data_IF_850197089926
#
_entry.id   IF_850197089926
#
_cell.length_a   1.000
_cell.length_b   1.000
_cell.length_c   1.000
_cell.angle_alpha   90.00
_cell.angle_beta   90.00
_cell.angle_gamma   90.00
#
_symmetry.space_group_name_H-M   'P 1'
#
loop_
_entity.id
_entity.type
_entity.pdbx_description
1 polymer ?
#
# COMPACT_ATOMS: atom_id res chain seq x y z
N UNK A 1 -11.45 -1.55 20.24
CA UNK A 1 -9.97 -1.16 20.57
C UNK A 1 -9.78 0.14 20.30
N UNK A 2 -9.16 0.82 21.59
CA UNK A 2 -8.74 2.37 21.21
C UNK A 2 -7.78 2.54 20.62
N UNK A 3 -7.73 3.41 19.27
CA UNK A 3 -6.55 3.48 18.59
C UNK A 3 -5.85 4.86 18.28
N UNK A 4 -6.01 5.23 19.80
CA UNK A 4 -5.80 6.73 20.06
C UNK A 4 -5.56 6.96 21.67
N UNK A 5 -4.38 7.54 21.81
CA UNK A 5 -4.37 7.67 23.53
C UNK A 5 -5.16 9.74 23.65
N UNK A 6 -5.62 10.24 24.19
CA UNK A 6 -6.24 11.10 24.64
C UNK A 6 -4.94 12.30 25.43
N UNK A 7 -4.92 13.11 24.23
CA UNK A 7 -3.33 13.52 24.94
C UNK A 7 -3.81 14.72 26.14
N UNK A 8 -2.64 14.92 26.25
CA UNK A 8 -2.64 15.98 28.03
C UNK A 8 -3.01 17.24 27.28
N UNK A 9 -4.29 18.42 27.89
CA UNK A 9 -3.90 19.68 26.67
C UNK A 9 -2.52 20.25 27.43
N UNK A 10 -1.65 20.07 28.08
CA UNK A 10 -0.40 21.10 28.04
C UNK A 10 0.19 20.89 27.38
N UNK A 11 0.25 19.18 26.44
CA UNK A 11 1.27 18.63 25.24
C UNK A 11 0.84 19.29 24.35
N UNK A 12 -0.52 19.68 24.28
CA UNK A 12 -1.35 20.15 22.82
C UNK A 12 -0.69 21.79 22.87
N UNK A 13 -0.95 22.39 23.98
CA UNK A 13 0.08 23.74 24.15
C UNK A 13 1.35 24.07 23.54
N UNK A 14 2.41 22.82 24.09
CA UNK A 14 2.95 22.94 23.64
C UNK A 14 4.21 23.03 22.25
N UNK A 15 3.05 21.90 21.77
CA UNK A 15 3.18 21.37 20.03
C UNK A 15 3.08 22.34 18.69
N UNK A 16 2.53 23.70 19.08
CA UNK A 16 1.87 24.46 18.01
C UNK A 16 0.18 23.58 17.51
N UNK A 17 0.02 22.37 17.76
CA UNK A 17 -0.61 21.61 17.30
C UNK A 17 -2.61 21.89 17.14
N UNK A 18 -2.66 23.09 18.08
CA UNK A 18 -3.32 23.72 18.88
C UNK A 18 -2.97 25.26 17.73
N UNK A 19 -3.51 25.87 16.95
CA UNK A 19 -3.52 27.08 16.85
C UNK A 19 -4.02 27.91 17.83
N UNK A 20 -2.79 28.67 18.74
CA UNK A 20 -3.57 29.02 19.97
C UNK A 20 -4.19 30.14 20.02
N UNK A 21 -5.71 30.03 20.95
CA UNK A 21 -6.00 30.94 21.19
C UNK A 21 -5.77 32.17 21.47
N UNK A 22 -6.49 33.26 20.28
CA UNK A 22 -6.36 34.61 20.04
C UNK A 22 -7.59 34.37 20.71
N UNK A 23 -8.01 35.74 21.89
CA UNK A 23 -9.33 35.55 22.06
C UNK A 23 -9.87 36.12 21.57
N UNK A 24 -10.66 35.47 21.01
CA UNK A 24 -12.14 35.52 20.41
C UNK A 24 -12.81 34.92 21.32
N UNK A 25 -13.60 35.48 21.82
CA UNK A 25 -15.02 35.56 22.75
C UNK A 25 -16.04 34.30 22.00
N UNK A 26 -16.24 33.69 23.07
CA UNK A 26 -17.92 32.89 23.03
C UNK A 26 -18.37 32.67 21.49
N UNK A 27 -17.95 31.60 21.32
CA UNK A 27 -19.12 30.73 20.15
C UNK A 27 -18.51 29.26 20.29
N UNK A 28 -20.11 28.57 20.13
CA UNK A 28 -20.48 26.81 20.43
C UNK A 28 -20.04 26.29 19.83
N UNK A 29 -18.47 25.97 19.39
CA UNK A 29 -17.79 24.19 18.90
C UNK A 29 -17.76 23.36 20.24
N UNK A 30 -18.85 22.38 20.01
CA UNK A 30 -19.51 21.56 20.78
C UNK A 30 -17.89 20.80 21.11
N UNK A 31 -17.80 20.15 22.54
CA UNK A 31 -16.96 19.84 23.44
C UNK A 31 -16.36 18.30 22.71
N UNK A 32 -17.19 17.40 21.48
CA UNK A 32 -16.93 16.31 21.05
C UNK A 32 -15.89 16.96 19.89
N UNK A 33 -16.06 18.06 19.30
CA UNK A 33 -15.18 18.82 18.26
C UNK A 33 -13.64 18.89 18.65
N UNK A 34 -14.03 19.48 19.97
CA UNK A 34 -12.58 19.83 20.96
C UNK A 34 -11.46 18.37 21.15
N UNK A 35 -12.50 17.60 21.15
CA UNK A 35 -11.81 15.98 21.62
C UNK A 35 -11.21 15.59 20.48
N UNK A 36 -12.10 15.53 19.38
CA UNK A 36 -11.52 15.04 18.01
C UNK A 36 -9.92 15.38 17.70
N UNK A 37 -10.03 16.85 17.98
CA UNK A 37 -8.56 17.23 17.77
C UNK A 37 -7.62 17.00 18.77
N UNK A 38 -7.56 16.35 19.43
CA UNK A 38 -6.91 15.82 20.92
C UNK A 38 -6.16 14.10 20.54
N UNK A 39 -6.46 13.81 19.29
CA UNK A 39 -5.73 12.04 19.58
C UNK A 39 -4.85 12.13 18.55
N UNK A 40 -4.05 11.63 18.55
CA UNK A 40 -2.44 10.96 18.37
C UNK A 40 -3.01 9.54 17.87
N UNK A 41 -2.97 8.86 16.64
CA UNK A 41 -2.96 7.35 16.05
C UNK A 41 -1.16 7.26 16.27
N UNK A 42 -0.96 6.05 17.02
CA UNK A 42 0.23 5.77 17.45
C UNK A 42 0.34 3.84 17.01
N UNK A 43 0.74 4.24 15.51
CA UNK A 43 0.70 2.69 15.01
C UNK A 43 1.31 1.59 15.59
N UNK A 44 2.60 2.02 16.25
CA UNK A 44 3.04 1.11 17.24
C UNK A 44 2.50 0.64 18.19
N UNK A 45 0.99 0.92 18.69
CA UNK A 45 0.13 0.51 19.75
C UNK A 45 -0.96 -0.37 19.27
N UNK A 46 -0.68 -0.74 17.86
CA UNK A 46 -1.88 -1.57 16.89
C UNK A 46 -1.51 -3.64 17.47
N UNK A 47 -2.62 -3.85 17.66
CA UNK A 47 -2.69 -5.32 17.74
C UNK A 47 -1.65 -5.77 16.28
N UNK A 48 -1.08 -6.99 16.44
CA UNK A 48 -0.78 -7.86 15.21
C UNK A 48 -1.24 -8.45 14.42
N UNK A 49 -2.53 -9.08 15.17
CA UNK A 49 -3.57 -9.53 14.94
C UNK A 49 -4.40 -8.95 13.60
N UNK A 50 -4.52 -9.66 12.12
CA UNK A 50 -5.04 -9.49 11.09
C UNK A 50 -6.64 -9.32 11.39
N UNK A 51 -7.40 -8.65 10.70
CA UNK A 51 -9.03 -8.51 11.16
C UNK A 51 -9.26 -9.69 10.10
N UNK A 52 -10.07 -10.49 10.58
CA UNK A 52 -10.95 -11.69 10.08
C UNK A 52 -11.50 -11.65 9.09
N UNK A 53 -11.92 -10.18 8.47
CA UNK A 53 -12.51 -9.30 7.31
C UNK A 53 -11.61 -9.77 5.75
N UNK A 54 -10.12 -9.85 6.34
CA UNK A 54 -9.75 -9.36 5.14
C UNK A 54 -9.04 -10.80 4.82
N UNK A 55 -9.32 -11.67 5.78
CA UNK A 55 -8.92 -13.30 5.15
C UNK A 55 -9.77 -13.78 4.38
N UNK A 56 -11.41 -13.21 4.39
CA UNK A 56 -12.20 -13.85 3.63
C UNK A 56 -12.31 -13.63 2.29
N UNK A 57 -11.28 -12.65 1.97
CA UNK A 57 -10.82 -11.56 0.56
C UNK A 57 -10.42 -12.52 -0.49
N UNK A 58 -11.08 -12.54 -1.43
CA UNK A 58 -10.75 -13.08 -2.90
C UNK A 58 -9.60 -11.90 -3.73
N UNK A 59 -8.20 -11.88 -3.29
CA UNK A 59 -7.43 -11.14 -3.87
C UNK A 59 -7.06 -11.34 -5.29
N UNK A 60 -6.85 -10.60 -5.96
CA UNK A 60 -7.04 -10.86 -7.55
C UNK A 60 -5.69 -10.38 -8.03
N UNK A 61 -4.84 -8.93 -7.17
CA UNK A 61 -3.75 -8.62 -7.75
C UNK A 61 -2.81 -8.77 -6.13
N UNK A 62 -1.31 -9.36 -6.52
CA UNK A 62 -0.63 -8.98 -5.86
C UNK A 62 1.02 -8.74 -6.07
N UNK A 63 1.51 -7.37 -5.64
CA UNK A 63 2.80 -7.14 -5.65
C UNK A 63 4.11 -6.74 -4.68
N UNK A 64 5.06 -6.94 -4.68
CA UNK A 64 5.84 -7.08 -3.42
C UNK A 64 7.14 -5.81 -4.44
N UNK A 65 7.35 -5.09 -2.74
CA UNK A 65 8.58 -4.32 -2.96
C UNK A 65 9.41 -5.28 -1.71
N UNK A 66 10.61 -6.20 -2.20
CA UNK A 66 11.54 -7.06 -1.29
C UNK A 66 12.80 -6.71 -1.10
N UNK A 67 13.52 -6.17 0.03
CA UNK A 67 14.68 -6.20 -0.23
C UNK A 67 15.72 -7.43 -0.65
N UNK A 68 16.67 -7.17 -1.43
CA UNK A 68 17.77 -7.79 -1.95
C UNK A 68 18.81 -8.52 -1.24
N UNK A 69 19.01 -8.21 -0.16
CA UNK A 69 20.22 -8.67 0.80
C UNK A 69 19.34 -9.29 2.36
N UNK A 70 19.87 -10.13 2.57
CA UNK A 70 19.51 -11.01 3.43
C UNK A 70 19.34 -10.07 5.31
N UNK A 71 19.77 -8.59 5.36
CA UNK A 71 19.73 -8.42 6.52
C UNK A 71 19.67 -6.65 6.33
N UNK A 72 18.97 -6.85 5.32
CA UNK A 72 18.11 -5.35 4.86
C UNK A 72 17.02 -5.44 5.14
N UNK A 73 16.50 -4.30 6.00
CA UNK A 73 14.70 -4.29 6.47
C UNK A 73 14.33 -3.27 6.14
N UNK A 74 13.11 -3.31 5.67
CA UNK A 74 12.27 -1.96 5.94
C UNK A 74 11.98 -1.11 7.79
N UNK A 75 12.85 0.37 7.48
CA UNK A 75 12.13 0.52 8.65
C UNK A 75 11.07 0.58 9.59
N UNK A 76 10.33 0.40 10.74
CA UNK A 76 8.88 0.71 11.33
C UNK A 76 8.79 2.33 10.63
N UNK A 77 9.28 2.89 11.07
CA UNK A 77 8.88 4.75 10.50
C UNK A 77 8.26 4.68 9.09
N UNK A 78 9.05 3.86 7.95
CA UNK A 78 8.80 3.52 7.16
C UNK A 78 7.23 3.16 6.58
N UNK A 79 6.73 1.92 7.53
CA UNK A 79 5.38 2.00 7.41
C UNK A 79 4.45 2.59 7.88
N UNK A 80 4.90 3.13 8.99
CA UNK A 80 3.95 4.23 9.82
C UNK A 80 3.57 5.28 9.35
N UNK A 81 5.08 6.14 8.22
CA UNK A 81 4.39 7.13 7.13
C UNK A 81 3.57 6.84 6.23
N UNK A 82 4.35 5.68 5.72
CA UNK A 82 3.18 4.96 4.19
C UNK A 82 1.80 4.94 4.61
N UNK A 83 1.43 3.60 5.85
CA UNK A 83 0.17 3.45 6.17
C UNK A 83 -0.72 4.78 6.35
N UNK A 84 -0.46 6.56 7.47
CA UNK A 84 -1.26 7.07 7.04
C UNK A 84 -1.29 7.69 5.77
N UNK A 85 -0.53 7.96 4.97
CA UNK A 85 -0.20 8.40 3.82
C UNK A 85 -1.45 7.79 2.70
N UNK A 86 -1.24 6.39 2.66
CA UNK A 86 -2.04 5.93 2.22
C UNK A 86 -3.62 6.24 2.93
N UNK A 87 -3.95 6.21 4.27
CA UNK A 87 -5.10 6.21 4.71
C UNK A 87 -5.76 7.55 4.37
N UNK A 88 -4.71 8.43 4.52
CA UNK A 88 -5.44 9.75 4.54
C UNK A 88 -6.03 9.92 2.87
N UNK A 89 -5.03 9.82 2.24
CA UNK A 89 -4.93 9.78 -0.04
C UNK A 89 -6.21 8.68 -0.10
N UNK A 90 -6.15 7.63 0.49
CA UNK A 90 -6.81 6.92 -0.57
C UNK A 90 -8.35 6.09 0.16
N UNK A 91 -8.31 6.20 1.37
CA UNK A 91 -9.39 5.37 2.47
C UNK A 91 -10.85 6.98 2.22
N UNK A 92 -11.46 6.34 2.10
CA UNK A 92 -12.69 7.44 2.25
C UNK A 92 -13.30 7.94 3.79
N UNK A 93 -13.74 9.26 3.58
CA UNK A 93 -13.96 9.76 4.84
C UNK A 93 -15.39 9.07 5.05
N UNK A 94 -15.49 8.81 6.49
CA UNK A 94 -16.91 8.79 6.61
C UNK A 94 -17.62 10.09 6.72
N UNK A 95 -19.13 9.68 6.90
CA UNK A 95 -20.63 10.59 6.60
C UNK A 95 -20.07 11.23 7.92
N UNK A 96 -19.99 12.96 7.78
CA UNK A 96 -19.66 13.40 8.68
C UNK A 96 -18.48 13.72 9.26
N UNK A 97 -17.26 13.18 9.01
CA UNK A 97 -16.12 13.07 9.64
C UNK A 97 -15.25 12.85 8.61
N UNK A 98 -14.29 14.10 8.50
CA UNK A 98 -13.26 13.80 7.00
C UNK A 98 -12.13 13.12 7.80
N UNK A 99 -12.05 13.11 9.38
CA UNK A 99 -10.87 12.43 9.24
C UNK A 99 -11.34 11.34 10.27
N UNK A 100 -12.04 10.58 10.25
CA UNK A 100 -12.45 8.93 10.50
C UNK A 100 -12.69 8.81 8.82
N UNK A 101 -11.46 7.43 8.70
CA UNK A 101 -11.30 7.22 7.20
C UNK A 101 -11.90 5.72 7.69
N UNK A 102 -12.65 4.84 6.27
CA UNK A 102 -13.10 3.70 6.05
C UNK A 102 -11.92 2.16 5.65
N UNK A 103 -11.12 2.33 6.93
CA UNK A 103 -10.11 1.33 7.13
C UNK A 103 -9.97 0.98 8.00
N UNK A 104 -9.40 -0.15 7.96
CA UNK A 104 -8.46 -1.25 9.25
C UNK A 104 -7.51 -0.96 9.20
N UNK A 105 -6.72 -1.03 10.43
CA UNK A 105 -4.86 -0.99 10.68
C UNK A 105 -4.70 -2.00 12.03
N UNK A 106 -3.67 -2.69 11.63
CA UNK A 106 -2.74 -3.63 12.49
C UNK A 106 -1.25 -3.20 12.55
N UNK A 107 -0.49 -3.90 13.57
CA UNK A 107 0.78 -2.96 13.43
C UNK A 107 1.62 -3.43 12.30
N UNK A 108 1.36 -4.49 11.38
CA UNK A 108 2.19 -4.37 10.14
C UNK A 108 1.48 -3.98 9.14
N UNK A 109 0.03 -3.97 8.82
CA UNK A 109 -0.83 -3.69 7.99
C UNK A 109 -1.56 -2.74 7.88
N UNK A 110 -2.38 -2.18 6.44
CA UNK A 110 -3.35 -1.23 6.29
C UNK A 110 -4.72 -1.55 5.17
N UNK A 111 -5.43 -1.85 5.59
CA UNK A 111 -6.70 -2.36 4.75
C UNK A 111 -7.76 -1.80 4.36
N UNK A 112 -8.17 -1.14 3.17
CA UNK A 112 -9.15 0.17 2.87
C UNK A 112 -9.89 -0.47 1.95
N UNK A 113 -11.17 0.05 1.74
CA UNK A 113 -11.89 0.39 0.60
C UNK A 113 -12.22 1.12 0.18
N UNK A 114 -12.10 1.65 -1.23
CA UNK A 114 -12.41 3.10 -1.98
C UNK A 114 -13.50 3.37 -1.95
N UNK A 115 -14.56 2.47 -1.84
CA UNK A 115 -16.00 2.72 -2.13
C UNK A 115 -16.44 2.37 -3.28
N UNK A 116 -15.55 2.11 -4.20
CA UNK A 116 -15.78 1.86 -5.56
C UNK A 116 -15.44 0.50 -6.09
N UNK A 117 -15.65 -0.57 -5.35
CA UNK A 117 -15.45 -1.98 -5.14
C UNK A 117 -14.32 -2.43 -5.46
N UNK A 118 -13.42 -1.84 -5.06
CA UNK A 118 -11.75 -2.36 -4.63
C UNK A 118 -11.24 -2.69 -3.50
N UNK A 119 -10.75 -3.23 -3.01
CA UNK A 119 -10.36 -3.54 -1.48
C UNK A 119 -8.74 -3.47 -1.78
N UNK A 120 -8.03 -2.76 -0.70
CA UNK A 120 -6.70 -2.68 -1.58
C UNK A 120 -5.84 -2.95 0.09
N UNK A 121 -5.06 -3.84 0.67
CA UNK A 121 -4.64 -4.19 1.78
C UNK A 121 -2.81 -4.33 1.33
N UNK A 122 -2.01 -3.01 2.21
CA UNK A 122 -0.65 -3.19 2.30
C UNK A 122 -0.21 -3.17 3.37
N UNK A 123 1.10 -4.08 3.64
CA UNK A 123 1.45 -4.94 5.02
C UNK A 123 2.79 -4.99 4.45
N UNK A 124 3.80 -5.02 5.70
CA UNK A 124 4.82 -5.05 6.03
C UNK A 124 4.65 -7.10 6.32
N UNK A 125 5.16 -7.65 5.49
CA UNK A 125 5.46 -8.89 5.84
C UNK A 125 7.21 -9.46 5.68
N UNK A 126 7.47 -11.24 5.89
CA UNK A 126 8.85 -11.46 5.80
C UNK A 126 10.13 -10.62 6.45
N UNK A 127 9.33 -10.34 7.86
CA UNK A 127 10.17 -10.00 9.15
C UNK A 127 10.09 -8.33 8.73
N UNK A 128 10.17 -7.80 7.87
CA UNK A 128 10.27 -6.69 7.75
C UNK A 128 10.66 -6.44 6.21
N UNK A 129 11.09 -7.66 4.94
CA UNK A 129 11.84 -7.50 4.50
C UNK A 129 11.25 -7.32 2.89
N UNK A 130 9.93 -7.28 3.17
CA UNK A 130 8.75 -7.29 2.51
C UNK A 130 8.01 -6.07 2.52
N UNK A 131 7.77 -5.34 1.47
CA UNK A 131 6.26 -4.40 1.34
C UNK A 131 5.29 -5.17 0.16
N UNK A 132 4.14 -5.63 1.29
CA UNK A 132 3.32 -6.28 0.19
C UNK A 132 2.06 -5.50 0.27
N UNK A 133 1.62 -5.49 -1.30
CA UNK A 133 0.39 -4.88 -2.16
C UNK A 133 -0.29 -5.63 -2.29
N UNK A 134 -1.78 -6.68 -1.92
CA UNK A 134 -2.54 -7.07 -2.50
C UNK A 134 -3.71 -5.83 -3.16
N UNK A 135 -4.59 -6.70 -3.75
CA UNK A 135 -6.03 -5.69 -4.11
C UNK A 135 -7.10 -6.63 -4.63
N UNK A 136 -7.90 -6.73 -4.17
CA UNK A 136 -9.63 -7.17 -4.00
C UNK A 136 -10.42 -6.41 -5.36
N UNK A 137 -11.17 -7.29 -6.14
CA UNK A 137 -12.02 -5.82 -6.84
C UNK A 137 -13.59 -6.96 -6.80
N UNK A 138 -14.58 -5.93 -7.34
CA UNK A 138 -15.98 -6.67 -7.23
C UNK A 138 -15.70 -7.27 -8.81
N UNK A 139 -16.85 -7.74 -9.54
CA UNK A 139 -16.82 -7.87 -10.79
C UNK A 139 -17.33 -6.38 -11.30
N UNK A 140 -16.43 -6.26 -12.34
CA UNK A 140 -16.56 -5.13 -14.26
C UNK A 140 -15.71 -3.93 -13.41
N UNK A 141 -14.88 -4.02 -12.20
CA UNK A 141 -14.36 -3.35 -11.38
C UNK A 141 -12.90 -3.10 -11.66
N UNK A 142 -12.29 -4.24 -12.42
CA UNK A 142 -10.95 -4.25 -13.08
C UNK A 142 -10.16 -3.34 -13.46
N UNK A 143 -10.76 -2.21 -14.07
CA UNK A 143 -10.06 -0.86 -14.87
C UNK A 143 -9.76 -0.31 -13.76
N UNK A 144 -10.56 0.02 -12.79
CA UNK A 144 -10.35 0.65 -11.72
C UNK A 144 -9.35 0.06 -10.39
N UNK A 145 -9.11 -1.07 -10.61
CA UNK A 145 -8.57 -1.71 -9.73
C UNK A 145 -6.47 -1.12 -10.34
N UNK A 146 -6.87 -1.63 -11.66
CA UNK A 146 -5.57 -1.05 -12.39
C UNK A 146 -5.48 0.16 -11.83
N UNK A 147 -6.12 1.37 -12.38
CA UNK A 147 -5.58 2.80 -12.23
C UNK A 147 -5.61 2.83 -10.54
N UNK A 148 -6.15 2.09 -9.26
CA UNK A 148 -5.80 2.16 -8.00
C UNK A 148 -4.47 1.63 -7.81
N UNK A 149 -4.36 0.40 -8.58
CA UNK A 149 -2.78 -0.09 -8.46
C UNK A 149 -1.63 0.83 -8.74
N UNK A 150 -1.63 1.29 -9.63
CA UNK A 150 -1.12 2.71 -10.39
C UNK A 150 -0.59 4.03 -8.93
N UNK A 151 -1.30 4.16 -8.71
CA UNK A 151 -1.56 4.95 -7.37
C UNK A 151 -0.58 4.86 -6.70
N UNK A 152 -1.24 3.43 -5.69
CA UNK A 152 -0.61 3.11 -4.44
C UNK A 152 0.73 2.47 -4.61
N UNK A 153 1.33 1.88 -5.78
CA UNK A 153 2.49 1.35 -6.06
C UNK A 153 3.55 2.72 -6.02
N UNK A 154 2.38 3.54 -6.49
CA UNK A 154 3.46 5.41 -7.00
C UNK A 154 3.73 5.79 -5.70
N UNK A 155 2.75 5.57 -4.69
CA UNK A 155 2.96 6.22 -2.93
C UNK A 155 3.99 5.09 -2.18
N UNK A 156 4.09 4.05 -2.73
CA UNK A 156 4.73 2.75 -2.01
C UNK A 156 5.98 3.46 -2.51
N UNK A 157 6.43 3.73 -3.76
CA UNK A 157 8.04 3.98 -4.07
C UNK A 157 8.11 5.09 -3.57
N UNK A 158 7.38 6.29 -3.75
CA UNK A 158 7.77 7.83 -3.20
C UNK A 158 8.00 7.46 -2.24
N UNK A 159 7.26 7.06 -0.94
CA UNK A 159 7.55 7.55 1.02
C UNK A 159 9.09 6.61 0.78
N UNK A 160 9.05 5.39 -0.02
CA UNK A 160 10.84 4.65 0.06
C UNK A 160 11.73 5.21 -0.67
N UNK A 161 11.53 5.66 -1.29
CA UNK A 161 12.73 6.32 -2.45
C UNK A 161 13.22 8.04 -0.90
N UNK A 162 12.26 8.27 -0.14
CA UNK A 162 12.36 9.84 0.65
C UNK A 162 13.09 8.98 2.09
N UNK A 163 12.09 7.69 2.18
CA UNK A 163 12.54 7.38 3.95
C UNK A 163 13.41 6.66 4.03
N UNK A 164 13.49 5.50 2.73
CA UNK A 164 14.44 4.15 3.13
C UNK A 164 16.02 4.53 1.48
N UNK A 165 16.26 5.41 1.15
CA UNK A 165 17.17 5.80 -0.24
C UNK A 165 18.45 4.85 -0.49
N UNK A 166 18.79 4.43 0.68
CA UNK A 166 19.82 3.41 0.67
C UNK A 166 19.53 1.67 0.38
N UNK A 167 18.45 1.79 0.82
CA UNK A 167 18.09 0.20 0.65
C UNK A 167 18.04 -0.27 -0.44
N UNK A 168 18.99 -1.56 -0.90
CA UNK A 168 18.64 -2.28 -2.41
C UNK A 168 17.38 -2.56 -2.33
N UNK A 169 16.04 -2.88 -3.28
CA UNK A 169 15.58 -3.55 -3.47
C UNK A 169 14.40 -3.86 -4.85
N UNK A 170 13.89 -4.64 -4.91
CA UNK A 170 13.92 -5.47 -6.40
C UNK A 170 11.88 -5.26 -6.37
N UNK A 171 11.31 -5.16 -7.61
CA UNK A 171 9.56 -5.13 -7.59
C UNK A 171 9.30 -6.50 -7.93
N UNK A 172 8.10 -6.83 -7.46
CA UNK A 172 7.94 -8.43 -7.79
C UNK A 172 6.25 -8.34 -8.18
N UNK A 173 5.88 -8.94 -8.98
CA UNK A 173 4.51 -9.59 -9.10
C UNK A 173 4.09 -11.04 -8.75
N UNK A 174 3.21 -11.08 -8.02
CA UNK A 174 2.92 -12.34 -7.36
C UNK A 174 1.86 -13.18 -8.73
N UNK A 175 2.25 -14.39 -8.55
CA UNK A 175 1.32 -15.35 -9.63
C UNK A 175 -0.24 -15.45 -9.47
N UNK A 176 -1.11 -14.50 -10.47
CA UNK A 176 -2.65 -14.64 -9.28
C UNK A 176 -3.18 -15.90 -9.42
N UNK A 177 -2.70 -17.29 -10.04
CA UNK A 177 -3.13 -18.38 -9.70
C UNK A 177 -2.02 -18.87 -8.62
N UNK A 178 -1.67 -18.57 -7.32
CA UNK A 178 -0.94 -18.37 -6.51
C UNK A 178 -1.14 -17.67 -5.53
N UNK A 179 -2.03 -16.72 -5.86
CA UNK A 179 -2.54 -15.27 -4.90
C UNK A 179 -2.83 -15.94 -3.80
N UNK A 180 -2.76 -16.18 -2.58
CA UNK A 180 -3.56 -16.70 -1.29
C UNK A 180 -3.05 -15.48 0.10
N UNK A 181 -4.08 -15.34 1.01
CA UNK A 181 -3.89 -14.54 1.64
C UNK A 181 -4.04 -15.47 3.21
N UNK A 182 -3.30 -15.30 4.26
CA UNK A 182 -1.94 -14.48 4.62
C UNK A 182 -0.83 -14.69 3.31
N UNK A 183 -0.08 -14.15 3.08
CA UNK A 183 1.31 -13.89 2.46
C UNK A 183 1.96 -13.59 3.94
N UNK A 184 3.04 -15.08 4.77
CA UNK A 184 4.30 -14.16 4.91
C UNK A 184 5.54 -14.20 4.62
N UNK A 185 5.61 -14.75 3.80
CA UNK A 185 7.10 -14.90 2.70
C UNK A 185 6.81 -15.14 1.30
N UNK A 186 7.02 -13.79 0.12
CA UNK A 186 7.40 -13.95 -1.07
C UNK A 186 7.75 -15.07 -1.47
N UNK A 187 7.30 -16.69 -2.15
CA UNK A 187 8.47 -17.37 -2.29
C UNK A 187 9.19 -16.81 -4.18
N UNK A 188 10.40 -17.25 -4.41
CA UNK A 188 10.91 -17.11 -5.75
C UNK A 188 9.84 -17.73 -6.99
N UNK A 189 9.22 -19.10 -6.98
CA UNK A 189 8.22 -19.83 -7.27
C UNK A 189 6.92 -19.24 -7.44
N UNK A 190 6.93 -18.20 -7.29
CA UNK A 190 5.18 -17.63 -7.03
C UNK A 190 5.19 -16.18 -7.63
N UNK A 191 6.46 -15.52 -7.49
CA UNK A 191 6.51 -14.57 -8.17
C UNK A 191 7.51 -14.41 -9.71
N UNK A 192 7.29 -12.96 -10.26
CA UNK A 192 7.92 -12.28 -11.54
C UNK A 192 8.63 -10.63 -11.22
N UNK A 193 9.34 -10.94 -11.62
CA UNK A 193 10.06 -9.93 -11.90
C UNK A 193 9.58 -8.37 -12.41
N UNK A 194 9.26 -7.54 -12.07
CA UNK A 194 8.70 -6.38 -12.81
C UNK A 194 9.68 -5.85 -13.96
N UNK A 195 10.92 -5.93 -13.78
CA UNK A 195 12.08 -5.68 -14.64
C UNK A 195 12.07 -6.15 -16.02
N UNK A 196 11.50 -8.02 -15.21
CA UNK A 196 11.59 -8.67 -16.22
C UNK A 196 10.31 -8.44 -17.42
N UNK A 197 9.46 -8.72 -16.77
CA UNK A 197 8.07 -8.27 -17.13
C UNK A 197 7.79 -7.18 -17.91
N UNK A 198 8.49 -6.51 -17.76
CA UNK A 198 9.01 -4.69 -18.74
C UNK A 198 9.78 -5.07 -19.37
N UNK A 199 10.30 -5.77 -19.38
CA UNK A 199 11.37 -6.02 -20.77
C UNK A 199 11.14 -7.16 -22.22
N UNK A 200 9.90 -7.68 -21.54
CA UNK A 200 9.36 -8.96 -22.51
C UNK A 200 8.27 -7.67 -23.19
N UNK A 201 7.48 -7.31 -22.48
CA UNK A 201 6.56 -6.28 -22.83
C UNK A 201 6.95 -5.14 -24.01
N UNK A 202 8.42 -4.32 -23.80
CA UNK A 202 9.04 -4.21 -24.55
C UNK A 202 9.74 -4.63 -26.00
N UNK A 203 10.17 -5.82 -26.00
CA UNK A 203 10.44 -6.79 -26.84
C UNK A 203 9.45 -7.20 -27.28
N UNK A 204 8.36 -7.13 -27.26
CA UNK A 204 6.95 -7.41 -27.57
C UNK A 204 6.91 -9.24 -27.56
N UNK A 205 7.28 -9.51 -26.29
CA UNK A 205 7.46 -11.10 -26.23
C UNK A 205 6.31 -11.61 -25.85
N UNK A 206 5.44 -12.64 -26.18
CA UNK A 206 3.78 -13.14 -25.46
C UNK A 206 4.04 -13.89 -23.79
N UNK A 207 5.40 -14.50 -23.80
CA UNK A 207 6.49 -15.36 -22.33
C UNK A 207 7.02 -14.56 -21.87
N UNK A 208 6.99 -14.40 -20.42
CA UNK A 208 8.53 -14.35 -19.56
C UNK A 208 9.35 -15.56 -20.13
N UNK A 209 10.66 -15.55 -20.37
CA UNK A 209 11.10 -16.97 -20.24
C UNK A 209 11.48 -17.17 -18.93
N UNK A 210 11.46 -18.25 -18.81
CA UNK A 210 12.04 -18.61 -17.52
C UNK A 210 13.57 -18.56 -17.86
N UNK A 211 14.89 -18.72 -16.05
CA UNK A 211 15.67 -18.92 -15.89
C UNK A 211 16.69 -20.49 -16.42
N UNK A 212 15.64 -21.52 -16.85
CA UNK A 212 15.76 -22.92 -17.59
C UNK A 212 15.38 -22.84 -18.86
N UNK A 213 15.40 -21.55 -19.72
CA UNK A 213 15.33 -21.52 -20.99
C UNK A 213 14.12 -21.99 -21.58
N UNK A 214 12.96 -22.81 -20.50
CA UNK A 214 11.78 -23.40 -20.79
C UNK A 214 10.34 -21.90 -21.49
N UNK A 215 9.72 -22.11 -22.29
CA UNK A 215 8.51 -21.37 -22.12
C UNK A 215 7.52 -20.98 -20.71
N UNK A 216 7.92 -20.02 -20.02
CA UNK A 216 7.70 -19.32 -19.25
C UNK A 216 6.14 -18.63 -19.11
N UNK A 217 5.76 -18.13 -18.19
CA UNK A 217 4.61 -17.29 -18.39
C UNK A 217 3.66 -16.24 -19.21
N UNK A 218 3.21 -16.55 -19.78
CA UNK A 218 2.11 -15.87 -20.44
C UNK A 218 2.16 -14.20 -19.83
N UNK A 219 2.76 -13.11 -20.33
CA UNK A 219 2.62 -12.03 -19.87
C UNK A 219 1.14 -11.37 -19.87
N UNK A 220 0.36 -11.32 -20.21
CA UNK A 220 -1.30 -11.55 -19.76
C UNK A 220 -1.61 -12.55 -19.12
N UNK A 221 -1.00 -13.53 -18.81
CA UNK A 221 -1.61 -14.49 -17.34
C UNK A 221 -1.28 -13.94 -16.21
N UNK A 222 -0.13 -12.83 -15.74
CA UNK A 222 0.36 -12.23 -14.93
C UNK A 222 -0.59 -10.81 -14.47
N UNK A 223 -0.78 -10.30 -16.02
CA UNK A 223 -1.69 -8.84 -15.85
C UNK A 223 -2.82 -8.98 -16.70
N UNK A 224 -3.89 -9.88 -16.30
CA UNK A 224 -4.93 -9.98 -17.43
C UNK A 224 -5.43 -8.59 -17.51
N UNK A 225 -5.92 -7.77 -16.55
CA UNK A 225 -6.32 -6.82 -16.47
C UNK A 225 -6.02 -5.76 -17.32
N UNK A 226 -4.29 -5.81 -17.46
CA UNK A 226 -3.25 -4.55 -18.19
C UNK A 226 -3.74 -4.46 -19.44
N UNK A 227 -3.60 -3.31 -19.70
CA UNK A 227 -3.26 -2.93 -21.64
C UNK A 227 -1.83 -3.01 -21.47
N UNK A 228 -1.26 -4.09 -22.09
CA UNK A 228 0.15 -4.37 -22.62
C UNK A 228 0.64 -3.47 -23.91
N UNK A 229 -0.49 -3.02 -24.68
CA UNK A 229 -0.08 -1.53 -25.85
C UNK A 229 0.64 -0.50 -25.61
N UNK A 230 -0.04 -0.02 -24.28
CA UNK A 230 0.82 1.20 -23.85
C UNK A 230 1.57 0.70 -22.55
N UNK A 231 2.64 0.52 -23.18
CA UNK A 231 3.83 0.31 -21.88
C UNK A 231 4.06 1.57 -21.02
N UNK A 232 4.30 2.94 -21.45
CA UNK A 232 4.25 3.72 -20.25
C UNK A 232 3.49 4.06 -19.53
N UNK A 233 1.77 3.35 -19.85
CA UNK A 233 0.46 3.59 -18.44
C UNK A 233 0.58 2.12 -18.41
N UNK A 234 1.75 1.30 -17.90
CA UNK A 234 1.17 -0.26 -16.86
C UNK A 234 1.18 0.63 -15.74
N UNK A 235 0.13 0.06 -14.76
CA UNK A 235 0.23 0.41 -13.62
C UNK A 235 1.55 -0.21 -12.79
N UNK A 236 2.56 -1.10 -12.66
CA UNK A 236 3.89 -1.55 -12.44
C UNK A 236 4.44 -0.44 -12.35
N UNK A 237 4.42 0.37 -13.07
CA UNK A 237 5.63 2.16 -13.19
C UNK A 237 5.21 2.53 -12.21
N UNK A 238 3.74 2.61 -11.52
CA UNK A 238 3.67 3.69 -10.47
C UNK A 238 3.59 5.07 -10.86
N UNK A 239 3.30 5.48 -11.85
CA UNK A 239 3.48 6.83 -12.61
C UNK A 239 4.86 6.93 -12.35
N UNK A 240 6.29 6.32 -12.61
CA UNK A 240 7.40 6.53 -12.85
C UNK A 240 7.37 6.17 -14.88
N UNK A 241 8.37 6.59 -15.06
CA UNK A 241 9.08 6.92 -16.65
C UNK A 241 9.83 5.49 -16.67
N UNK A 242 9.30 4.48 -17.71
CA UNK A 242 10.01 3.48 -17.99
C UNK A 242 11.56 3.49 -17.86
N UNK A 243 12.05 4.32 -18.18
CA UNK A 243 13.83 4.60 -18.38
C UNK A 243 14.33 4.66 -17.12
N UNK A 244 13.56 4.35 -15.94
CA UNK A 244 13.93 4.42 -14.65
C UNK A 244 13.81 2.93 -14.21
N UNK A 245 13.47 1.64 -14.99
CA UNK A 245 14.41 0.79 -15.10
C UNK A 245 15.27 0.02 -16.29
N UNK A 246 15.65 0.67 -16.85
CA UNK A 246 16.45 0.53 -18.03
C UNK A 246 17.87 0.50 -17.61
N UNK A 247 18.51 1.14 -16.60
CA UNK A 247 19.71 1.26 -16.34
C UNK A 247 20.46 -0.08 -15.42
#
# INVERSE_FOLDING_TARGET
MELYQELNPSFLRMTNLIAGDREETRDSASETQRREERLLFFPCLLSNDRPDEMTSQVYQFGWCLQCTREHDFFPPRYFHVLSLHLAFKMAQPQEGDKLKRRCAFWKNGLYWFNGHGVGSLVEIVDESQCVLVMMSCEKDYNDKMVFLRRDVIGEVMSVYKESCPSLEVKELVIDPKKLAYPVNTPRERTVYSVKDILSAIDKREEFLVNSDGTNGKKVKEILPDESLSDISNLSLLGGRDIKVFGS
#
